data_IF_611652454158
#
_entry.id   IF_611652454158
#
_cell.length_a   1.000
_cell.length_b   1.000
_cell.length_c   1.000
_cell.angle_alpha   90.00
_cell.angle_beta   90.00
_cell.angle_gamma   90.00
#
_symmetry.space_group_name_H-M   'P 1'
#
loop_
_entity.id
_entity.type
_entity.pdbx_description
1 polymer ?
#
# COMPACT_ATOMS: atom_id res chain seq x y z
N UNK A 1 -2.67 19.66 19.00
CA UNK A 1 -1.70 20.10 17.95
C UNK A 1 0.20 19.63 18.81
N UNK A 2 0.18 19.76 19.71
CA UNK A 2 1.90 19.32 20.27
C UNK A 2 1.72 17.78 20.31
N UNK A 3 0.36 17.41 20.73
CA UNK A 3 0.49 15.82 20.81
C UNK A 3 1.11 14.93 19.56
N UNK A 4 0.28 14.94 18.80
CA UNK A 4 0.90 14.77 17.24
C UNK A 4 2.28 14.79 16.72
N UNK A 5 2.76 16.41 17.26
CA UNK A 5 4.04 16.29 16.35
C UNK A 5 4.88 15.72 17.56
N UNK A 6 4.74 15.86 18.66
CA UNK A 6 5.53 14.99 19.58
C UNK A 6 5.72 13.41 19.86
N UNK A 7 3.93 12.86 19.04
CA UNK A 7 3.86 11.37 18.31
C UNK A 7 4.70 11.20 17.14
N UNK A 8 4.87 12.21 16.64
CA UNK A 8 5.79 12.28 14.97
C UNK A 8 7.01 12.28 15.59
N UNK A 9 7.72 13.00 16.33
CA UNK A 9 8.61 12.86 16.79
C UNK A 9 9.50 12.01 17.56
N UNK A 10 8.86 11.47 17.79
CA UNK A 10 9.27 9.58 18.91
C UNK A 10 9.44 8.53 18.29
N UNK A 11 9.46 8.58 17.01
CA UNK A 11 9.37 7.63 16.00
C UNK A 11 10.37 8.41 15.54
N UNK A 12 11.95 6.98 14.90
CA UNK A 12 12.80 7.14 14.53
C UNK A 12 12.70 7.43 12.98
N UNK A 13 13.50 8.66 12.57
CA UNK A 13 13.41 9.18 11.38
C UNK A 13 13.53 8.71 10.54
N UNK A 14 13.55 6.82 9.86
CA UNK A 14 13.31 6.36 8.80
C UNK A 14 11.66 5.81 9.05
N UNK A 15 10.65 5.53 10.28
CA UNK A 15 9.55 5.12 9.72
C UNK A 15 8.99 6.23 9.51
N UNK A 16 9.23 7.62 10.17
CA UNK A 16 8.48 8.39 9.67
C UNK A 16 8.50 8.83 8.14
N UNK A 17 9.48 8.40 7.21
CA UNK A 17 9.27 8.85 5.70
C UNK A 17 8.44 7.48 5.66
N UNK A 18 8.88 6.59 5.56
CA UNK A 18 7.79 5.44 5.60
C UNK A 18 6.20 5.26 5.58
N UNK A 19 6.03 6.15 6.91
CA UNK A 19 4.21 6.45 7.12
C UNK A 19 4.16 7.15 5.70
N UNK A 20 4.66 8.53 5.56
CA UNK A 20 4.28 9.16 4.87
C UNK A 20 4.34 9.11 3.45
N UNK A 21 5.31 8.00 2.80
CA UNK A 21 5.26 7.48 1.84
C UNK A 21 4.03 6.66 1.21
N UNK A 22 3.68 5.48 2.73
CA UNK A 22 2.75 5.29 2.73
C UNK A 22 1.12 5.50 2.08
N UNK A 23 1.21 6.52 2.97
CA UNK A 23 -0.10 7.45 2.68
C UNK A 23 -0.12 8.20 2.10
N UNK A 24 0.79 8.81 1.61
CA UNK A 24 1.02 9.16 -0.23
C UNK A 24 0.29 8.55 -1.01
N UNK A 25 0.80 6.94 -0.95
CA UNK A 25 0.57 5.99 -2.06
C UNK A 25 -1.01 6.12 -1.86
N UNK A 26 -1.66 5.51 -0.86
CA UNK A 26 -2.68 5.35 -0.60
C UNK A 26 -3.93 6.44 -0.99
N UNK A 27 -3.04 7.55 -0.82
CA UNK A 27 -4.11 8.72 -1.23
C UNK A 27 -3.70 8.51 -2.89
N UNK A 28 -2.74 8.77 -3.24
CA UNK A 28 -2.78 8.48 -5.17
C UNK A 28 -3.31 7.47 -5.43
N UNK A 29 -3.55 6.11 -4.69
CA UNK A 29 -4.08 4.93 -5.33
C UNK A 29 -6.22 5.11 -5.26
N UNK A 30 -5.96 5.54 -4.27
CA UNK A 30 -7.57 5.99 -3.84
C UNK A 30 -8.01 6.89 -4.85
N UNK A 31 -7.21 8.49 -5.20
CA UNK A 31 -7.45 9.37 -6.51
C UNK A 31 -7.68 8.53 -7.85
N UNK A 32 -6.92 7.50 -8.48
CA UNK A 32 -6.58 6.89 -9.67
C UNK A 32 -7.65 6.15 -9.47
N UNK A 33 -8.36 5.35 -8.58
CA UNK A 33 -9.52 4.12 -8.12
C UNK A 33 -10.72 4.95 -8.89
N UNK A 34 -11.23 6.43 -8.00
CA UNK A 34 -12.09 7.19 -8.29
C UNK A 34 -11.86 7.43 -9.74
N UNK A 35 -11.30 8.03 -10.17
CA UNK A 35 -10.90 9.11 -10.83
C UNK A 35 -11.72 8.73 -12.19
N UNK A 36 -12.22 9.27 -12.83
CA UNK A 36 -12.94 9.31 -14.41
C UNK A 36 -11.60 8.37 -15.18
N UNK A 37 -12.07 7.63 -16.15
CA UNK A 37 -11.10 6.35 -17.22
C UNK A 37 -10.49 7.41 -18.05
N UNK A 38 -10.85 9.06 -18.12
CA UNK A 38 -9.69 10.15 -19.45
C UNK A 38 -8.83 10.49 -18.55
N UNK A 39 -8.53 10.17 -16.68
CA UNK A 39 -7.24 10.84 -16.39
C UNK A 39 -6.34 9.80 -16.60
N UNK A 40 -6.46 8.79 -16.50
CA UNK A 40 -5.43 7.45 -16.54
C UNK A 40 -4.36 7.98 -17.06
N UNK A 41 -3.12 7.33 -16.20
CA UNK A 41 -1.48 7.64 -16.84
C UNK A 41 -1.72 6.07 -17.87
N UNK A 42 -1.13 6.21 -18.91
CA UNK A 42 -0.47 5.22 -19.79
C UNK A 42 -0.32 3.71 -19.38
N UNK A 43 -0.32 3.01 -19.17
CA UNK A 43 0.15 1.30 -19.00
C UNK A 43 1.35 1.35 -19.56
N UNK A 44 2.19 1.41 -18.79
CA UNK A 44 3.97 1.51 -18.88
C UNK A 44 3.97 -0.07 -19.06
N UNK A 45 4.02 -1.33 -18.00
CA UNK A 45 4.03 -2.68 -18.45
C UNK A 45 3.14 -3.67 -18.67
N UNK A 46 2.32 -4.03 -18.06
CA UNK A 46 1.03 -4.24 -18.35
C UNK A 46 0.42 -4.02 -17.17
N UNK A 47 -1.33 -3.77 -17.76
CA UNK A 47 -2.28 -3.46 -16.58
C UNK A 47 -2.44 -4.04 -15.19
N UNK A 48 -1.97 -5.52 -15.06
CA UNK A 48 -2.00 -6.25 -13.67
C UNK A 48 -0.84 -5.96 -13.08
N UNK A 49 0.56 -6.13 -13.77
CA UNK A 49 1.70 -5.74 -13.36
C UNK A 49 1.60 -4.51 -12.39
N UNK A 50 1.65 -3.42 -13.61
CA UNK A 50 1.37 -1.93 -12.52
C UNK A 50 0.36 -1.96 -11.49
N UNK A 51 -0.81 -2.29 -11.51
CA UNK A 51 -1.35 -2.57 -10.16
C UNK A 51 -0.90 -3.37 -9.39
N UNK A 52 0.12 -4.47 -9.71
CA UNK A 52 0.66 -5.41 -8.35
C UNK A 52 1.58 -4.75 -7.76
N UNK A 53 2.71 -3.94 -8.86
CA UNK A 53 3.34 -3.34 -8.05
C UNK A 53 3.13 -1.55 -7.38
N UNK A 54 2.20 -0.99 -7.54
CA UNK A 54 1.88 -0.08 -6.74
C UNK A 54 0.86 -0.58 -5.77
N UNK A 55 0.26 -1.70 -5.34
CA UNK A 55 0.00 -2.20 -4.50
C UNK A 55 1.27 -2.73 -3.29
N UNK A 56 1.74 -3.56 -3.65
CA UNK A 56 3.35 -3.97 -3.15
C UNK A 56 4.20 -2.58 -2.70
N UNK A 57 3.59 -1.82 -3.40
CA UNK A 57 5.10 -0.45 -2.57
C UNK A 57 4.27 -0.13 -1.73
N UNK A 58 2.82 0.22 -1.40
CA UNK A 58 2.01 0.82 -0.64
C UNK A 58 2.34 -0.09 0.66
N UNK A 59 2.01 -1.57 0.51
CA UNK A 59 2.01 -2.47 1.60
C UNK A 59 3.62 -2.60 2.11
N UNK A 60 4.55 -2.41 1.39
CA UNK A 60 5.82 -2.25 1.75
C UNK A 60 6.00 -1.22 2.59
N UNK A 61 5.57 -0.01 2.59
CA UNK A 61 6.02 1.01 3.03
C UNK A 61 5.55 1.03 4.44
N UNK A 62 3.97 0.55 4.20
CA UNK A 62 3.22 0.62 5.50
C UNK A 62 3.69 -0.07 6.38
N UNK A 63 4.75 -1.30 6.40
CA UNK A 63 5.13 -2.59 7.30
C UNK A 63 5.96 -2.08 7.53
N UNK A 64 6.80 -1.07 7.08
CA UNK A 64 8.28 -0.52 7.46
C UNK A 64 7.54 0.81 8.28
N UNK A 65 6.37 1.20 7.87
CA UNK A 65 5.98 2.66 8.87
C UNK A 65 5.78 2.13 10.25
N UNK A 66 5.19 1.11 10.50
CA UNK A 66 3.92 0.25 11.54
C UNK A 66 4.44 -0.93 11.86
N UNK A 67 6.06 -1.14 12.21
CA UNK A 67 6.29 -2.36 12.62
C UNK A 67 6.11 -2.94 13.87
N UNK A 68 5.37 -1.98 14.80
CA UNK A 68 4.91 -2.74 16.18
C UNK A 68 3.43 -3.58 15.60
N UNK A 69 3.00 -3.27 14.48
CA UNK A 69 1.74 -3.44 14.32
C UNK A 69 1.29 -4.39 12.83
N UNK A 70 2.67 -5.20 12.58
CA UNK A 70 2.74 -5.46 11.02
C UNK A 70 1.24 -6.90 10.54
N UNK A 71 0.64 -7.28 11.83
CA UNK A 71 0.17 -8.63 11.16
C UNK A 71 -1.24 -7.61 11.07
N UNK A 72 -1.79 -6.91 11.78
CA UNK A 72 -2.98 -5.92 11.21
C UNK A 72 -2.57 -5.05 10.06
N UNK A 73 -1.64 -4.48 9.91
CA UNK A 73 -1.51 -4.07 8.70
C UNK A 73 -1.43 -5.01 7.32
N UNK A 74 -0.69 -5.62 7.56
CA UNK A 74 -0.78 -6.79 6.57
C UNK A 74 -2.24 -7.23 6.16
N UNK A 75 -3.06 -7.36 6.90
CA UNK A 75 -3.92 -8.03 6.63
C UNK A 75 -4.97 -6.78 6.21
N UNK A 76 -4.97 -5.46 6.58
CA UNK A 76 -5.31 -4.30 6.03
C UNK A 76 -5.08 -3.94 4.64
N UNK A 77 -3.59 -3.95 4.10
CA UNK A 77 -3.57 -3.99 2.75
C UNK A 77 -3.88 -4.77 1.97
N UNK A 78 -3.66 -5.99 2.78
CA UNK A 78 -4.22 -7.36 1.31
C UNK A 78 -5.58 -7.22 0.97
N UNK A 79 -6.31 -6.99 2.15
CA UNK A 79 -7.74 -7.12 2.16
C UNK A 79 -8.32 -5.98 1.60
N UNK A 80 -7.98 -4.65 1.77
CA UNK A 80 -8.00 -3.06 1.28
C UNK A 80 -8.10 -3.44 0.09
N UNK A 81 -6.48 -3.59 -0.55
CA UNK A 81 -6.42 -3.98 -1.75
C UNK A 81 -7.65 -4.80 -2.86
N UNK A 82 -7.43 -6.06 -2.76
CA UNK A 82 -8.91 -6.50 -3.13
C UNK A 82 -10.50 -5.79 -3.30
N UNK A 83 -10.42 -5.40 -1.90
CA UNK A 83 -11.72 -4.34 -1.87
C UNK A 83 -11.61 -3.23 -2.56
N UNK A 84 -10.36 -2.22 -3.02
CA UNK A 84 -10.70 -1.33 -3.96
C UNK A 84 -11.25 -1.61 -4.93
N UNK A 85 -11.85 -2.76 -5.79
CA UNK A 85 -12.07 -3.89 -7.08
C UNK A 85 -13.90 -2.64 -6.69
N UNK A 86 -14.00 -3.21 -5.90
CA UNK A 86 -15.03 -2.28 -5.71
C UNK A 86 -15.62 -1.18 -5.83
N UNK A 87 -15.08 -0.37 -5.05
CA UNK A 87 -14.98 0.94 -5.42
C UNK A 87 -14.88 1.25 -6.85
N UNK A 88 -14.56 0.19 -8.08
CA UNK A 88 -14.56 0.90 -9.15
C UNK A 88 -16.59 0.61 -9.88
N UNK A 89 -17.06 -0.07 -9.19
CA UNK A 89 -18.58 0.15 -9.37
C UNK A 89 -19.15 1.26 -9.48
N UNK A 90 -18.78 2.34 -8.14
CA UNK A 90 -19.12 3.66 -8.59
C UNK A 90 -18.63 4.04 -9.76
N UNK A 91 -17.89 3.61 -10.28
CA UNK A 91 -17.80 4.42 -11.80
C UNK A 91 -18.12 3.65 -13.00
N UNK A 92 -19.60 4.65 -13.77
CA UNK A 92 -20.36 4.02 -14.28
C UNK A 92 -19.94 3.18 -15.69
N UNK A 93 -19.07 2.93 -16.00
CA UNK A 93 -17.83 1.98 -17.08
C UNK A 93 -17.21 0.98 -16.36
N UNK A 94 -16.98 0.69 -15.29
CA UNK A 94 -16.49 -0.40 -14.79
C UNK A 94 -17.24 -1.41 -14.70
N UNK A 95 -16.71 -2.69 -14.69
CA UNK A 95 -16.80 -3.74 -14.45
C UNK A 95 -15.59 -4.63 -13.35
N UNK A 96 -16.18 -4.70 -12.09
CA UNK A 96 -15.37 -5.43 -11.18
C UNK A 96 -14.80 -6.41 -11.67
N UNK A 97 -13.45 -7.11 -11.54
CA UNK A 97 -12.59 -7.81 -11.94
C UNK A 97 -12.19 -8.91 -11.54
N UNK A 98 -12.47 -9.89 -10.71
CA UNK A 98 -11.75 -10.29 -10.20
C UNK A 98 -10.62 -10.81 -10.01
N UNK A 99 -9.74 -10.96 -11.83
CA UNK A 99 -8.68 -10.96 -11.91
C UNK A 99 -7.35 -9.46 -11.30
N UNK A 100 -8.70 -8.93 -11.25
CA UNK A 100 -7.37 -7.30 -11.09
C UNK A 100 -7.89 -7.57 -9.24
N UNK A 101 -8.89 -7.78 -8.96
CA UNK A 101 -8.41 -7.65 -7.05
C UNK A 101 -7.51 -8.83 -6.87
N UNK A 102 -7.57 -10.12 -7.34
CA UNK A 102 -6.00 -11.14 -7.02
C UNK A 102 -5.07 -10.32 -7.55
N UNK A 103 -4.75 -9.98 -8.35
CA UNK A 103 -3.46 -9.01 -8.66
C UNK A 103 -3.21 -8.13 -7.73
N UNK A 104 -3.98 -7.11 -7.71
CA UNK A 104 -3.43 -6.10 -6.33
C UNK A 104 -3.13 -6.92 -5.05
N UNK A 105 -3.99 -8.36 -4.73
CA UNK A 105 -3.97 -8.49 -3.02
C UNK A 105 -2.62 -9.34 -3.22
N UNK A 106 -1.99 -10.14 -4.36
CA UNK A 106 -1.07 -10.71 -4.68
C UNK A 106 0.37 -9.90 -4.43
N UNK A 107 0.12 -8.45 -5.04
CA UNK A 107 0.81 -7.45 -4.69
C UNK A 107 1.61 -7.14 -3.73
N UNK A 108 0.30 -6.50 -3.05
CA UNK A 108 0.49 -6.53 -1.88
C UNK A 108 0.86 -7.45 -0.68
N UNK A 109 0.80 -8.46 -0.63
CA UNK A 109 1.20 -9.16 -0.03
C UNK A 109 2.46 -9.79 -0.11
N UNK A 110 2.99 -9.62 -1.28
CA UNK A 110 4.03 -10.15 -1.43
C UNK A 110 5.45 -8.38 -1.33
N UNK A 111 4.82 -7.11 -1.37
CA UNK A 111 5.09 -5.88 -0.57
C UNK A 111 5.42 -6.30 0.68
N UNK A 112 4.38 -6.93 1.67
CA UNK A 112 4.62 -6.85 2.88
C UNK A 112 5.13 -7.65 3.23
N UNK A 113 5.78 -9.01 2.72
CA UNK A 113 6.47 -9.86 2.94
C UNK A 113 8.33 -9.56 2.78
N UNK A 114 8.41 -9.15 1.18
CA UNK A 114 9.64 -8.01 1.47
C UNK A 114 10.06 -7.06 2.73
N UNK A 115 8.78 -6.49 3.02
CA UNK A 115 8.73 -5.32 3.89
C UNK A 115 9.40 -6.22 5.92
N UNK A 116 8.87 -7.35 5.84
CA UNK A 116 8.91 -8.55 6.89
C UNK A 116 10.29 -8.69 7.32
N UNK A 117 10.56 -9.13 6.02
CA UNK A 117 11.84 -9.84 5.44
C UNK A 117 13.18 -8.84 6.26
N UNK A 118 13.03 -7.45 5.83
CA UNK A 118 13.91 -6.42 5.76
C UNK A 118 14.07 -6.24 7.47
N UNK A 119 12.77 -6.16 7.75
CA UNK A 119 12.50 -6.12 9.61
C UNK A 119 13.48 -7.11 9.98
N UNK A 120 12.99 -8.35 9.44
CA UNK A 120 13.75 -9.26 10.81
C UNK A 120 15.28 -9.15 10.46
N UNK A 121 15.91 -9.11 9.16
CA UNK A 121 17.14 -8.61 8.56
C UNK A 121 17.59 -7.92 9.79
N UNK A 122 17.13 -6.29 9.77
CA UNK A 122 17.39 -5.70 10.32
C UNK A 122 17.98 -5.70 12.04
N UNK A 123 16.95 -6.85 12.70
CA UNK A 123 16.49 -7.31 13.64
C UNK A 123 17.90 -8.12 14.25
N UNK A 124 18.38 -8.92 13.40
CA UNK A 124 19.55 -9.99 13.52
C UNK A 124 21.05 -9.36 13.67
N UNK A 125 20.53 -8.40 13.05
CA UNK A 125 21.61 -7.03 12.86
C UNK A 125 22.10 -6.45 14.36
N UNK A 126 21.27 -6.65 15.15
CA UNK A 126 21.65 -5.26 15.99
C UNK A 126 21.52 -6.36 17.62
N UNK A 127 21.49 -7.30 17.56
CA UNK A 127 22.29 -8.45 18.50
C UNK A 127 23.70 -8.92 18.35
#
# INVERSE_FOLDING_TARGET
MKSVWNDLSGGSYPTLYAQVIAWALLVFIFFVTVSPIRMRPRTITRVNLDRALVFASMAFFFVLGYPRYTTPVVLACVVGSGLSELLQLASPSRHARLGDAMAKSIGAAAGAGVAIAALLTSSLMAT
#
